data_IF_480928396763
#
_entry.id   IF_480928396763
#
_cell.length_a   1.000
_cell.length_b   1.000
_cell.length_c   1.000
_cell.angle_alpha   90.00
_cell.angle_beta   90.00
_cell.angle_gamma   90.00
#
_symmetry.space_group_name_H-M   'P 1'
#
loop_
_entity.id
_entity.type
_entity.pdbx_description
1 polymer ?
#
# COMPACT_ATOMS: atom_id res chain seq x y z
N UNK A 1 -7.75 25.99 14.61
CA UNK A 1 -8.92 24.96 15.51
C UNK A 1 -9.40 23.81 14.73
N UNK A 2 -10.00 24.15 13.68
CA UNK A 2 -10.79 23.89 12.96
C UNK A 2 -9.86 22.68 11.71
N UNK A 3 -8.93 22.42 11.85
CA UNK A 3 -8.42 21.37 10.59
C UNK A 3 -8.03 20.07 11.57
N UNK A 4 -7.56 20.36 12.41
CA UNK A 4 -7.04 19.33 13.54
C UNK A 4 -8.46 18.21 13.34
N UNK A 5 -9.53 18.53 13.61
CA UNK A 5 -10.70 17.20 14.05
C UNK A 5 -10.53 17.18 12.90
N UNK A 6 -10.75 17.85 11.50
CA UNK A 6 -11.39 16.97 9.87
C UNK A 6 -10.07 15.96 9.43
N UNK A 7 -9.07 16.42 10.16
CA UNK A 7 -7.96 15.25 9.83
C UNK A 7 -8.24 13.91 10.92
N UNK A 8 -8.37 13.68 12.03
CA UNK A 8 -8.22 12.75 13.14
C UNK A 8 -9.96 12.10 12.84
N UNK A 9 -10.91 12.74 12.34
CA UNK A 9 -12.06 12.30 11.97
C UNK A 9 -12.20 11.12 10.98
N UNK A 10 -10.74 11.76 9.67
CA UNK A 10 -11.12 11.00 8.69
C UNK A 10 -10.46 9.50 9.00
N UNK A 11 -9.05 9.24 9.94
CA UNK A 11 -8.53 8.58 10.00
C UNK A 11 -8.94 7.31 10.47
N UNK A 12 -10.19 7.24 11.68
CA UNK A 12 -10.52 6.40 11.45
C UNK A 12 -12.33 5.74 10.73
N UNK A 13 -12.05 6.53 9.41
CA UNK A 13 -13.00 5.55 8.40
C UNK A 13 -12.46 4.23 7.82
N UNK A 14 -13.66 3.50 8.13
CA UNK A 14 -13.05 2.02 7.97
C UNK A 14 -13.27 2.10 5.83
N UNK A 15 -12.54 1.71 5.36
CA UNK A 15 -12.15 1.49 3.99
C UNK A 15 -12.68 -0.06 3.64
N UNK A 16 -12.96 -0.83 4.23
CA UNK A 16 -12.80 -2.07 4.23
C UNK A 16 -12.67 -3.12 5.20
N UNK A 17 -12.90 -4.23 5.11
CA UNK A 17 -12.51 -5.61 6.01
C UNK A 17 -11.22 -6.56 5.35
N UNK A 18 -10.76 -7.11 6.35
CA UNK A 18 -9.51 -8.35 5.29
C UNK A 18 -10.02 -9.30 7.01
N UNK A 19 -10.22 -10.36 6.17
CA UNK A 19 -10.50 -11.54 6.97
C UNK A 19 -9.11 -12.34 7.41
N UNK A 20 -8.01 -11.91 7.00
CA UNK A 20 -6.56 -12.31 7.08
C UNK A 20 -5.83 -11.34 7.80
N UNK A 21 -4.98 -11.63 8.68
CA UNK A 21 -3.75 -10.60 8.81
C UNK A 21 -2.62 -10.24 6.94
N UNK A 22 -2.45 -8.99 7.47
CA UNK A 22 -1.50 -8.40 6.47
C UNK A 22 -0.05 -8.44 7.13
N UNK A 23 0.68 -8.76 6.74
CA UNK A 23 2.02 -8.75 6.47
C UNK A 23 3.11 -7.50 5.91
N UNK A 24 3.02 -6.54 7.12
CA UNK A 24 3.78 -5.28 6.33
C UNK A 24 5.43 -4.59 7.31
N UNK A 25 6.06 -6.28 7.92
CA UNK A 25 7.12 -5.96 8.84
C UNK A 25 8.28 -6.11 7.59
N UNK A 26 9.36 -4.90 8.01
CA UNK A 26 10.50 -4.97 7.39
C UNK A 26 11.32 -5.94 7.08
N UNK A 27 11.03 -7.01 8.12
CA UNK A 27 12.23 -8.10 7.89
C UNK A 27 11.70 -8.71 6.60
N UNK A 28 9.94 -8.78 6.42
CA UNK A 28 9.29 -9.49 5.19
C UNK A 28 9.46 -9.18 4.34
N UNK A 29 8.35 -7.87 3.56
CA UNK A 29 8.48 -7.20 2.85
C UNK A 29 9.70 -6.65 1.59
N UNK A 30 10.73 -6.66 2.79
CA UNK A 30 11.97 -6.01 1.92
C UNK A 30 12.87 -7.80 1.16
N UNK A 31 12.57 -8.63 1.30
CA UNK A 31 13.33 -9.70 1.59
C UNK A 31 12.34 -11.00 0.87
N UNK A 32 11.14 -11.05 0.98
CA UNK A 32 10.41 -11.81 0.29
C UNK A 32 9.01 -11.10 -0.04
N UNK A 33 7.95 -11.79 -0.83
CA UNK A 33 6.74 -11.27 -0.77
C UNK A 33 5.72 -11.38 0.13
N UNK A 34 4.98 -10.61 0.62
CA UNK A 34 4.04 -10.68 1.21
C UNK A 34 2.38 -10.55 0.78
N UNK A 35 1.54 -10.44 1.33
CA UNK A 35 0.51 -10.47 1.09
C UNK A 35 -0.02 -8.65 1.04
N UNK A 36 0.38 -8.06 2.31
CA UNK A 36 0.19 -7.09 1.88
C UNK A 36 0.63 -5.88 0.69
N UNK A 37 1.93 -6.09 0.60
CA UNK A 37 2.96 -6.13 -0.98
C UNK A 37 1.99 -6.16 -1.75
N UNK A 38 1.23 -7.32 -2.38
CA UNK A 38 0.38 -7.77 -3.92
C UNK A 38 -0.85 -6.90 -3.18
N UNK A 39 -1.78 -6.64 -1.97
CA UNK A 39 -2.70 -6.30 -1.93
C UNK A 39 -2.86 -4.77 -2.26
N UNK A 40 -1.57 -4.19 -2.22
CA UNK A 40 -1.33 -2.55 -2.71
C UNK A 40 -1.06 -2.71 -3.86
N UNK A 41 -0.62 -3.39 -4.39
CA UNK A 41 0.20 -3.64 -6.14
C UNK A 41 -1.08 -3.74 -6.84
N UNK A 42 -2.34 -4.87 -6.37
CA UNK A 42 -3.56 -4.90 -7.29
C UNK A 42 -3.86 -3.25 -6.86
N UNK A 43 -4.08 -2.82 -5.46
CA UNK A 43 -5.37 -1.63 -5.75
C UNK A 43 -4.37 -0.47 -7.37
N UNK A 44 -2.92 -0.68 -6.67
CA UNK A 44 -2.88 0.24 -7.95
C UNK A 44 -2.96 -0.38 -9.40
N UNK A 45 -3.00 -1.63 -9.82
CA UNK A 45 -2.96 -2.10 -10.72
C UNK A 45 -4.72 -1.94 -11.19
N UNK A 46 -5.63 -1.96 -10.35
CA UNK A 46 -6.81 -1.74 -10.71
C UNK A 46 -7.24 -0.18 -11.12
N UNK A 47 -6.53 0.91 -10.06
CA UNK A 47 -7.02 2.08 -9.87
C UNK A 47 -6.01 2.69 -11.36
N UNK A 48 -4.91 2.14 -11.74
CA UNK A 48 -4.16 2.45 -13.51
C UNK A 48 -4.46 1.98 -14.33
N UNK A 49 -5.32 0.93 -14.48
CA UNK A 49 -5.58 -0.36 -15.83
C UNK A 49 -4.31 -0.69 -16.42
N UNK A 50 -2.94 -0.66 -16.16
CA UNK A 50 -1.71 -0.98 -16.39
C UNK A 50 -1.46 -2.34 -17.03
N UNK A 51 -0.68 -2.43 -16.93
CA UNK A 51 -0.16 -4.68 -17.36
C UNK A 51 0.26 -5.12 -15.93
N UNK A 52 0.95 -4.42 -15.22
CA UNK A 52 1.85 -4.87 -13.83
C UNK A 52 1.77 -3.55 -13.57
N UNK A 53 2.64 -3.57 -12.14
CA UNK A 53 3.00 -2.95 -11.07
C UNK A 53 4.35 -3.13 -10.79
N UNK A 54 5.31 -2.33 -10.73
CA UNK A 54 6.81 -2.48 -9.53
C UNK A 54 6.40 -1.52 -9.05
N UNK A 55 6.52 -1.79 -7.21
CA UNK A 55 6.29 -1.07 -6.27
C UNK A 55 7.62 -1.48 -5.53
N UNK A 56 8.53 -0.49 -5.03
CA UNK A 56 9.41 -0.73 -3.96
C UNK A 56 8.90 -1.22 -2.85
N UNK A 57 9.46 -2.02 -1.88
CA UNK A 57 9.41 -1.85 -0.60
C UNK A 57 9.85 -1.07 0.20
N UNK A 58 10.58 -0.36 -0.17
CA UNK A 58 11.46 1.29 0.84
C UNK A 58 9.68 2.06 0.78
N UNK A 59 8.50 2.11 0.27
CA UNK A 59 7.12 2.61 0.33
C UNK A 59 6.73 2.02 1.17
N UNK A 60 6.31 0.73 1.59
CA UNK A 60 5.99 0.05 2.93
C UNK A 60 6.59 0.93 4.43
N UNK A 61 5.81 1.53 5.06
CA UNK A 61 6.05 1.93 6.59
C UNK A 61 6.03 1.63 8.05
N UNK A 62 4.67 0.42 8.00
CA UNK A 62 4.28 0.28 8.89
C UNK A 62 4.91 -0.67 9.92
N UNK A 63 5.95 -1.18 9.29
CA UNK A 63 6.67 -2.59 10.16
C UNK A 63 5.91 -3.46 11.37
N UNK A 64 4.89 -3.82 10.99
CA UNK A 64 3.77 -4.78 11.77
C UNK A 64 3.34 -5.53 10.77
N UNK A 65 2.71 -6.35 11.31
CA UNK A 65 1.50 -6.87 11.07
C UNK A 65 0.11 -6.72 11.77
N UNK A 66 -1.17 -6.33 10.47
CA UNK A 66 -2.24 -5.73 10.50
C UNK A 66 -3.25 -6.57 10.74
N UNK A 67 -4.12 -6.78 11.63
CA UNK A 67 -4.93 -7.98 11.97
C UNK A 67 -6.02 -7.87 11.38
N UNK A 68 -6.71 -8.90 10.71
CA UNK A 68 -8.16 -9.17 10.33
C UNK A 68 -8.83 -8.02 11.06
N UNK A 69 -9.80 -7.73 10.12
CA UNK A 69 -11.03 -7.44 10.61
C UNK A 69 -11.12 -5.60 9.95
N UNK A 70 -11.62 -4.62 10.30
CA UNK A 70 -12.14 -3.01 9.53
C UNK A 70 -9.95 -2.75 9.47
N UNK A 71 -10.22 -2.07 8.24
CA UNK A 71 -9.20 -1.65 8.00
C UNK A 71 -9.32 -0.46 7.68
N UNK A 72 -8.75 0.75 8.34
CA UNK A 72 -9.28 2.21 8.17
C UNK A 72 -7.97 3.03 7.36
N UNK A 73 -8.83 4.31 7.06
CA UNK A 73 -7.79 5.32 6.17
C UNK A 73 -6.08 5.43 6.84
N UNK A 74 -6.72 5.47 8.28
CA UNK A 74 -5.29 5.49 9.71
C UNK A 74 -4.32 4.30 8.98
N UNK A 75 -4.69 3.12 8.96
CA UNK A 75 -4.34 1.91 8.50
C UNK A 75 -3.18 2.53 7.20
N UNK A 76 -4.34 2.78 5.95
CA UNK A 76 -3.29 3.37 5.17
C UNK A 76 -2.31 3.84 4.92
N UNK A 77 -2.60 4.87 5.78
CA UNK A 77 -1.55 5.96 5.79
C UNK A 77 -0.77 5.51 6.68
N UNK A 78 -0.65 4.55 7.40
CA UNK A 78 0.76 4.06 8.58
C UNK A 78 1.26 3.51 7.38
N UNK A 79 0.99 2.50 6.35
CA UNK A 79 1.10 1.57 5.40
C UNK A 79 2.00 2.38 4.52
N UNK A 80 1.40 3.25 3.75
CA UNK A 80 2.12 4.08 2.74
C UNK A 80 1.98 5.67 2.90
N UNK A 81 2.87 6.15 4.22
CA UNK A 81 2.51 7.65 4.39
C UNK A 81 3.16 8.60 3.14
N UNK A 82 3.68 8.01 2.43
CA UNK A 82 4.43 9.52 1.28
C UNK A 82 3.01 9.16 0.02
N UNK A 83 2.57 10.67 0.19
CA UNK A 83 1.61 10.70 -0.81
C UNK A 83 2.26 11.17 -2.41
N UNK A 84 3.21 10.13 -2.61
CA UNK A 84 3.92 10.65 -4.45
C UNK A 84 3.02 10.37 -5.28
N UNK A 85 2.92 10.35 -5.95
CA UNK A 85 2.27 10.81 -7.35
C UNK A 85 2.26 9.30 -7.76
N UNK A 86 1.07 8.45 -8.58
CA UNK A 86 1.44 7.41 -9.19
C UNK A 86 1.69 7.26 -10.25
N UNK A 87 2.86 6.76 -11.21
CA UNK A 87 3.02 7.37 -12.92
C UNK A 87 2.97 6.38 -13.75
N UNK A 88 2.94 6.37 -14.60
CA UNK A 88 2.05 5.18 -15.87
C UNK A 88 2.82 5.37 -16.97
N UNK A 89 4.18 4.32 -17.29
CA UNK A 89 5.22 4.41 -17.90
C UNK A 89 4.68 3.28 -19.15
N UNK A 90 5.03 3.67 -20.23
CA UNK A 90 5.45 2.52 -21.52
C UNK A 90 6.74 1.82 -21.33
N UNK A 91 7.12 0.56 -21.36
CA UNK A 91 8.07 0.50 -21.49
C UNK A 91 8.70 -1.01 -22.20
N UNK A 92 9.34 -1.44 -22.58
CA UNK A 92 9.48 -2.90 -23.10
C UNK A 92 9.79 -4.00 -22.69
N UNK A 93 9.76 -5.16 -22.66
CA UNK A 93 9.78 -6.02 -21.55
C UNK A 93 11.27 -6.38 -21.71
N UNK A 94 12.22 -5.95 -22.56
CA UNK A 94 13.45 -6.23 -21.65
C UNK A 94 14.08 -5.14 -20.53
N UNK A 95 13.13 -3.78 -20.98
CA UNK A 95 13.76 -3.17 -19.74
C UNK A 95 12.48 -3.45 -18.54
N UNK A 96 11.62 -4.03 -18.31
CA UNK A 96 11.33 -4.87 -17.38
C UNK A 96 12.11 -6.00 -17.15
N UNK A 97 13.04 -6.71 -17.40
CA UNK A 97 13.67 -7.35 -17.39
C UNK A 97 14.83 -7.17 -16.58
N UNK A 98 15.56 -5.76 -17.02
CA UNK A 98 16.88 -5.16 -16.86
C UNK A 98 16.32 -4.22 -15.13
N UNK A 99 15.24 -3.72 -14.91
CA UNK A 99 15.15 -2.95 -13.58
C UNK A 99 15.09 -3.96 -12.56
#
# INVERSE_FOLDING_TARGET
MIFLGTVEGKMTEVLGTFTVELDGRFSQIRTAETNLGNWVCDVLLAATGADLVILNSGTFRSDRIHPPGDFTLGDLVNIVPMQDPTIVILVTGQQILEA
#
